data_IF_773455175469
#
_entry.id   IF_773455175469
#
_cell.length_a   1.000
_cell.length_b   1.000
_cell.length_c   1.000
_cell.angle_alpha   90.00
_cell.angle_beta   90.00
_cell.angle_gamma   90.00
#
_symmetry.space_group_name_H-M   'P 1'
#
loop_
_entity.id
_entity.type
_entity.pdbx_description
1 polymer ?
#
# COMPACT_ATOMS: atom_id res chain seq x y z
N UNK A 1 6.12 -4.76 16.31
CA UNK A 1 6.50 -4.77 14.80
C UNK A 1 5.90 -3.47 14.26
N UNK A 2 7.18 -2.48 14.08
CA UNK A 2 7.01 -1.47 13.67
C UNK A 2 6.72 -1.58 12.19
N UNK A 3 5.84 -0.94 11.20
CA UNK A 3 5.69 -0.77 9.73
C UNK A 3 6.77 0.91 9.37
N UNK A 4 7.69 0.62 8.66
CA UNK A 4 8.40 1.50 8.29
C UNK A 4 7.75 2.02 6.55
N UNK A 5 7.40 3.37 6.88
CA UNK A 5 6.83 4.14 5.82
C UNK A 5 7.90 4.64 5.08
N UNK A 6 8.16 5.01 3.47
CA UNK A 6 9.17 6.28 3.73
C UNK A 6 8.43 6.61 2.28
N UNK A 7 8.81 7.92 2.52
CA UNK A 7 7.87 9.09 1.36
C UNK A 7 9.64 9.66 0.25
N UNK A 8 9.09 9.06 -1.00
CA UNK A 8 10.39 9.95 -1.85
C UNK A 8 9.30 10.68 -2.43
N UNK A 9 9.72 11.99 -3.16
CA UNK A 9 9.06 12.99 -3.70
C UNK A 9 9.30 12.60 -4.98
N UNK A 10 9.17 12.18 -6.31
CA UNK A 10 9.24 12.18 -7.63
C UNK A 10 9.14 13.62 -8.23
N UNK A 11 9.88 13.76 -9.30
CA UNK A 11 8.85 14.33 -10.33
C UNK A 11 7.95 14.67 -11.16
N UNK A 12 7.29 13.34 -10.85
CA UNK A 12 6.11 12.99 -11.48
C UNK A 12 5.03 12.25 -10.65
N UNK A 13 5.72 11.55 -9.66
CA UNK A 13 4.74 10.76 -9.13
C UNK A 13 5.26 10.46 -7.76
N UNK A 14 4.60 10.57 -6.16
CA UNK A 14 5.01 10.61 -5.28
C UNK A 14 5.25 8.90 -4.73
N UNK A 15 6.18 8.25 -4.52
CA UNK A 15 6.49 7.10 -3.79
C UNK A 15 6.56 6.92 -2.58
N UNK A 16 5.39 5.68 -2.40
CA UNK A 16 5.74 5.59 -0.78
C UNK A 16 5.59 4.22 -0.58
N UNK A 17 6.98 4.07 -0.51
CA UNK A 17 7.46 2.31 0.07
C UNK A 17 7.28 2.14 1.56
N UNK A 18 6.60 0.82 1.80
CA UNK A 18 6.38 0.08 3.08
C UNK A 18 6.86 -1.18 3.39
N UNK A 19 7.71 -0.99 4.20
CA UNK A 19 8.64 -1.97 4.71
C UNK A 19 7.97 -3.03 6.03
N UNK A 20 7.83 -4.19 6.31
CA UNK A 20 7.52 -4.80 7.20
C UNK A 20 6.06 -4.96 7.21
N UNK A 21 5.37 -4.93 8.13
CA UNK A 21 3.64 -6.08 8.27
C UNK A 21 2.98 -4.91 8.43
N UNK A 22 2.23 -4.73 7.04
CA UNK A 22 0.99 -3.88 7.10
C UNK A 22 -0.60 -4.59 7.39
N UNK A 23 -0.64 -3.91 8.66
CA UNK A 23 -1.81 -4.29 9.33
C UNK A 23 -2.86 -3.23 9.59
N UNK A 24 -4.02 -3.62 10.07
CA UNK A 24 -4.96 -2.52 10.49
C UNK A 24 -4.60 -1.71 11.49
N UNK A 25 -3.70 -1.74 12.42
CA UNK A 25 -3.12 -0.71 13.40
C UNK A 25 -1.98 0.13 12.95
N UNK A 26 -1.87 -0.38 11.50
CA UNK A 26 -0.76 1.01 10.71
C UNK A 26 -1.61 1.40 10.32
N UNK A 27 -2.74 1.36 9.21
CA UNK A 27 -3.89 1.99 8.05
C UNK A 27 -3.91 3.33 8.90
N UNK A 28 -3.87 4.02 10.22
CA UNK A 28 -4.20 4.95 10.33
C UNK A 28 -2.88 5.98 10.81
N UNK A 29 -1.73 5.07 9.92
CA UNK A 29 -0.67 6.38 9.65
C UNK A 29 -0.16 5.75 8.26
N UNK A 30 -0.55 5.16 7.06
CA UNK A 30 -0.53 5.15 6.05
C UNK A 30 -1.42 5.82 5.42
N UNK A 31 -2.77 5.90 5.14
CA UNK A 31 -4.28 6.57 4.72
C UNK A 31 -3.18 8.04 4.75
N UNK A 32 -2.73 8.62 5.62
CA UNK A 32 -2.73 10.59 5.71
C UNK A 32 -1.55 10.60 4.36
N UNK A 33 -0.26 9.80 4.61
CA UNK A 33 0.61 9.67 3.59
C UNK A 33 0.21 9.61 1.70
N UNK A 34 -1.10 8.53 1.83
CA UNK A 34 -1.25 8.62 0.23
C UNK A 34 -2.06 9.91 -0.23
N UNK A 35 -3.35 10.51 0.87
CA UNK A 35 -4.37 10.94 0.54
C UNK A 35 -4.00 12.14 0.36
N UNK A 36 -3.13 12.70 1.60
CA UNK A 36 -2.06 13.90 1.25
C UNK A 36 -0.94 14.25 0.52
N UNK A 37 -0.95 13.46 -0.94
CA UNK A 37 0.19 13.78 -1.71
C UNK A 37 -0.06 14.71 -2.85
N UNK A 38 -0.12 15.95 -3.28
CA UNK A 38 -0.41 16.66 -4.05
C UNK A 38 0.01 16.48 -5.50
N UNK A 39 0.74 15.24 -5.65
CA UNK A 39 0.73 14.11 -6.90
C UNK A 39 0.64 13.22 -7.10
N UNK A 40 0.15 12.09 -7.87
CA UNK A 40 -0.04 10.51 -8.36
C UNK A 40 0.92 10.09 -7.25
N UNK A 41 -0.09 9.27 -6.85
CA UNK A 41 0.56 8.28 -5.89
C UNK A 41 1.22 6.79 -6.39
N UNK A 42 2.20 6.36 -5.95
CA UNK A 42 2.68 4.92 -5.82
C UNK A 42 2.54 4.20 -4.83
N UNK A 43 2.39 2.98 -4.69
CA UNK A 43 2.52 2.47 -3.77
C UNK A 43 3.57 1.36 -3.40
N UNK A 44 4.42 0.89 -2.80
CA UNK A 44 5.32 -0.14 -3.12
C UNK A 44 5.45 -0.95 -2.36
N UNK A 45 5.31 -2.02 -2.54
CA UNK A 45 5.81 -2.95 -1.44
C UNK A 45 6.89 -4.48 -1.30
N UNK A 46 7.65 -3.90 -2.38
CA UNK A 46 8.83 -4.68 -1.93
C UNK A 46 9.55 -5.29 -0.63
N UNK A 47 9.03 -4.55 0.22
CA UNK A 47 9.76 -4.87 1.67
C UNK A 47 8.35 -5.42 2.83
N UNK A 48 7.09 -5.94 2.04
CA UNK A 48 6.32 -5.74 2.99
C UNK A 48 6.24 -7.90 2.87
N UNK A 49 6.78 -7.88 3.99
CA UNK A 49 6.03 -10.01 3.97
C UNK A 49 5.04 -10.25 4.49
N UNK A 50 3.90 -9.49 4.90
CA UNK A 50 2.75 -9.79 5.49
C UNK A 50 1.84 -8.34 5.40
N UNK A 51 0.76 -8.86 5.41
CA UNK A 51 -0.75 -8.04 4.90
C UNK A 51 -1.87 -8.80 5.78
N UNK A 52 -2.71 -8.20 6.36
CA UNK A 52 -3.84 -8.69 7.24
C UNK A 52 -5.45 -8.11 6.07
N UNK A 53 -6.60 -8.73 6.54
CA UNK A 53 -6.73 -8.92 5.47
C UNK A 53 -7.61 -7.31 5.41
N UNK A 54 -7.71 -6.46 6.33
CA UNK A 54 -7.86 -4.91 6.65
C UNK A 54 -6.79 -3.81 5.52
N UNK A 55 -5.48 -4.75 5.36
CA UNK A 55 -4.05 -4.00 4.79
C UNK A 55 -4.82 -4.50 3.06
N UNK A 56 -5.41 -5.83 3.23
CA UNK A 56 -5.59 -6.19 1.38
C UNK A 56 -6.98 -5.59 1.21
N UNK A 57 -7.82 -5.19 1.80
CA UNK A 57 -8.84 -4.04 1.05
C UNK A 57 -8.19 -2.57 1.06
N UNK A 58 -7.21 -2.10 2.09
CA UNK A 58 -6.72 -0.83 2.09
C UNK A 58 -5.92 -0.94 0.20
N UNK A 59 -5.12 -1.69 0.30
CA UNK A 59 -4.33 -1.92 -1.16
C UNK A 59 -5.51 -2.14 -2.26
N UNK A 60 -6.63 -2.40 -2.18
CA UNK A 60 -7.53 -2.76 -3.12
C UNK A 60 -8.26 -1.50 -3.18
N UNK A 61 -8.47 -0.62 -2.42
CA UNK A 61 -9.06 0.85 -2.34
C UNK A 61 -8.16 1.58 -2.92
N UNK A 62 -6.60 1.78 -2.72
CA UNK A 62 -5.70 2.36 -3.62
C UNK A 62 -6.25 1.81 -4.72
N UNK A 63 -5.90 0.77 -5.60
CA UNK A 63 -5.73 0.45 -7.03
C UNK A 63 -7.31 0.72 -7.77
N UNK A 64 -8.38 0.82 -6.66
CA UNK A 64 -9.76 1.13 -7.37
C UNK A 64 -9.67 2.73 -7.43
N UNK A 65 -9.06 3.65 -6.54
CA UNK A 65 -8.47 5.07 -6.76
C UNK A 65 -7.63 5.44 -7.63
N UNK A 66 -6.63 4.32 -8.28
CA UNK A 66 -6.10 5.03 -9.29
C UNK A 66 -4.70 4.92 -8.89
N UNK A 67 -4.47 4.36 -7.41
CA UNK A 67 -2.63 4.37 -7.10
C UNK A 67 -2.36 3.16 -7.37
N UNK A 68 -1.00 2.99 -8.54
CA UNK A 68 -0.38 2.04 -8.57
C UNK A 68 0.55 1.12 -7.73
N UNK A 69 -0.04 -0.43 -7.57
CA UNK A 69 0.81 -0.83 -6.40
C UNK A 69 1.83 -1.82 -7.02
N UNK A 70 3.41 -1.33 -6.87
CA UNK A 70 4.69 -1.33 -7.22
C UNK A 70 5.22 -2.82 -6.37
N UNK A 71 6.06 -3.73 -7.17
CA UNK A 71 6.65 -4.53 -6.75
C UNK A 71 5.78 -5.65 -5.60
N UNK A 72 4.43 -5.86 -5.62
CA UNK A 72 3.54 -6.53 -4.93
C UNK A 72 4.01 -8.05 -5.18
N UNK A 73 4.24 -8.70 -3.73
CA UNK A 73 4.67 -10.11 -3.78
C UNK A 73 3.59 -10.78 -4.21
N UNK A 74 3.34 -11.86 -5.30
CA UNK A 74 2.98 -12.41 -5.60
C UNK A 74 1.31 -12.95 -4.90
N UNK A 75 1.91 -13.43 -3.03
CA UNK A 75 1.25 -13.94 -2.36
C UNK A 75 -0.21 -13.18 -2.01
N UNK A 76 0.62 -11.61 -2.12
CA UNK A 76 -0.44 -10.51 -1.71
C UNK A 76 -1.22 -10.17 -2.88
N UNK A 77 -0.76 -10.09 -3.89
CA UNK A 77 -1.69 -9.88 -4.90
C UNK A 77 -2.36 -11.17 -5.05
N UNK A 78 -2.44 -12.27 -4.53
CA UNK A 78 -3.35 -13.61 -4.97
C UNK A 78 -4.27 -12.78 -4.09
N UNK A 79 -4.39 -12.75 -2.68
CA UNK A 79 -4.77 -12.00 -1.14
C UNK A 79 -5.92 -10.70 -1.84
N UNK A 80 -5.37 -9.96 -2.72
CA UNK A 80 -6.03 -8.86 -3.12
C UNK A 80 -7.41 -8.88 -4.21
N UNK A 81 -6.72 -9.99 -5.03
CA UNK A 81 -7.98 -10.43 -5.84
C UNK A 81 -8.99 -11.28 -5.36
N UNK A 82 -8.27 -12.30 -4.62
CA UNK A 82 -9.28 -12.74 -3.78
C UNK A 82 -10.47 -12.42 -3.16
N UNK A 83 -10.15 -10.89 -2.52
CA UNK A 83 -10.71 -10.53 -1.25
C UNK A 83 -12.33 -9.33 -2.54
N UNK A 84 -11.35 -9.18 -3.63
CA UNK A 84 -12.36 -8.69 -4.42
C UNK A 84 -13.64 -8.98 -5.03
N UNK A 85 -13.10 -10.48 -4.88
CA UNK A 85 -14.61 -11.38 -5.46
C UNK A 85 -15.32 -11.63 -4.31
N UNK A 86 -15.34 -11.15 -3.14
CA UNK A 86 -15.86 -11.49 -2.23
C UNK A 86 -17.09 -10.57 -1.46
#
# INVERSE_FOLDING_TARGET
MTLKIERTLGARETRIRLSGQLRSEHLKQVRPEVEGAEQPVVLDLEEVDLVDVDGVRFLNECESTGISILRCSPYIREWMLREQGR
#
